data_IF_350184167011
#
_entry.id   IF_350184167011
#
_cell.length_a   1.000
_cell.length_b   1.000
_cell.length_c   1.000
_cell.angle_alpha   90.00
_cell.angle_beta   90.00
_cell.angle_gamma   90.00
#
_symmetry.space_group_name_H-M   'P 1'
#
loop_
_entity.id
_entity.type
_entity.pdbx_description
1 polymer ?
#
# COMPACT_ATOMS: atom_id res chain seq x y z
N UNK A 1 -11.42 -15.13 -13.51
CA UNK A 1 -10.47 -14.74 -13.09
C UNK A 1 -9.88 -14.41 -12.33
N UNK A 2 -9.46 -14.56 -12.19
CA UNK A 2 -8.67 -15.15 -11.52
C UNK A 2 -8.25 -13.77 -10.71
N UNK A 3 -8.19 -13.87 -9.56
CA UNK A 3 -8.29 -13.11 -9.31
C UNK A 3 -6.97 -12.72 -8.70
N UNK A 4 -6.65 -11.23 -8.64
CA UNK A 4 -5.47 -10.85 -8.06
C UNK A 4 -4.81 -11.86 -6.85
N UNK A 5 -3.92 -11.97 -6.95
CA UNK A 5 -3.52 -12.87 -5.89
C UNK A 5 -3.16 -11.37 -4.41
N UNK A 6 -3.39 -12.20 -3.04
CA UNK A 6 -3.33 -11.38 -2.02
C UNK A 6 -2.39 -9.65 -2.25
N UNK A 7 -1.15 -10.64 -2.39
CA UNK A 7 0.15 -9.83 -2.32
C UNK A 7 0.50 -8.89 -3.41
N UNK A 8 -0.03 -9.12 -4.40
CA UNK A 8 -0.23 -7.67 -5.31
C UNK A 8 -0.41 -6.43 -4.78
N UNK A 9 0.45 -5.59 -5.45
CA UNK A 9 0.81 -4.37 -4.91
C UNK A 9 0.50 -3.84 -6.21
N UNK A 10 -0.84 -3.04 -6.34
CA UNK A 10 -0.83 -2.20 -7.86
C UNK A 10 -1.73 -0.76 -7.60
N UNK A 11 -1.61 0.19 -8.57
CA UNK A 11 -2.13 1.61 -8.07
C UNK A 11 -3.53 1.15 -7.79
N UNK A 12 -4.44 1.56 -6.90
CA UNK A 12 -5.76 1.63 -7.11
C UNK A 12 -6.34 0.04 -6.34
N UNK A 13 -5.29 -0.55 -5.50
CA UNK A 13 -5.91 -1.99 -4.99
C UNK A 13 -6.09 -0.94 -3.12
N UNK A 14 -6.74 -2.24 -2.69
CA UNK A 14 -7.16 -1.34 -1.58
C UNK A 14 -6.35 -2.24 -0.57
N UNK A 15 -5.80 -1.81 0.23
CA UNK A 15 -4.85 -2.35 1.53
C UNK A 15 -4.97 -1.70 2.91
N UNK A 16 -4.23 -2.77 3.21
CA UNK A 16 -4.07 -2.30 4.92
C UNK A 16 -2.92 -2.50 5.47
N UNK A 17 -2.79 -1.83 6.47
CA UNK A 17 -0.91 -1.33 6.85
C UNK A 17 -0.75 -2.12 8.43
N UNK A 18 -0.23 -2.95 7.88
CA UNK A 18 0.57 -4.31 9.19
C UNK A 18 1.59 -3.94 9.62
N UNK A 19 2.26 -3.40 9.50
CA UNK A 19 3.74 -2.40 10.15
C UNK A 19 3.81 -1.24 10.08
N UNK A 20 4.87 -0.69 10.84
CA UNK A 20 5.55 0.61 10.81
C UNK A 20 4.59 1.51 11.56
N UNK A 21 5.00 2.79 11.24
CA UNK A 21 4.13 3.82 12.28
C UNK A 21 2.93 3.93 11.93
N UNK A 22 2.45 3.48 10.26
CA UNK A 22 0.92 3.82 10.37
C UNK A 22 -0.02 2.29 10.57
N UNK A 23 0.52 1.32 11.31
CA UNK A 23 -0.04 -0.30 11.55
C UNK A 23 -1.64 0.14 11.97
N UNK A 24 -2.65 -0.56 11.28
CA UNK A 24 -3.81 -0.58 11.93
C UNK A 24 -4.61 0.67 11.11
N UNK A 25 -4.08 1.22 9.88
CA UNK A 25 -4.40 2.07 8.95
C UNK A 25 -5.08 1.34 7.66
N UNK A 26 -5.90 1.89 6.58
CA UNK A 26 -6.57 1.04 5.42
C UNK A 26 -6.77 2.15 4.66
N UNK A 27 -6.70 1.58 3.41
CA UNK A 27 -6.64 2.83 2.53
C UNK A 27 -6.28 2.26 0.98
N UNK A 28 -6.51 3.07 -0.07
CA UNK A 28 -6.05 2.69 -1.83
C UNK A 28 -4.44 3.16 -2.03
N UNK A 29 -4.01 1.79 -2.67
CA UNK A 29 -2.96 2.42 -3.09
C UNK A 29 -2.79 3.43 -4.13
N UNK A 30 -1.80 4.43 -3.88
CA UNK A 30 -2.28 5.16 -4.69
C UNK A 30 -0.78 5.20 -5.60
N UNK A 31 0.28 6.20 -5.71
CA UNK A 31 1.81 6.36 -6.08
C UNK A 31 2.55 4.80 -5.80
N UNK A 32 3.18 4.89 -6.73
CA UNK A 32 3.83 2.86 -5.66
C UNK A 32 5.34 3.72 -7.03
N UNK A 33 6.45 3.44 -5.98
CA UNK A 33 7.64 4.09 -6.26
C UNK A 33 8.97 2.83 -5.86
N UNK A 34 9.80 2.95 -6.81
CA UNK A 34 10.60 1.56 -6.26
C UNK A 34 11.85 2.44 -6.35
N UNK A 35 12.75 2.32 -5.08
CA UNK A 35 14.44 3.45 -5.20
C UNK A 35 14.85 2.47 -6.06
N UNK A 36 16.19 2.84 -5.85
CA UNK A 36 17.12 2.32 -6.49
C UNK A 36 17.88 1.03 -5.34
N UNK A 37 17.73 0.89 -4.27
CA UNK A 37 18.18 0.35 -3.58
C UNK A 37 16.92 -0.93 -3.33
N UNK A 38 15.66 -1.37 -3.96
CA UNK A 38 15.13 -1.77 -4.38
C UNK A 38 14.30 -1.58 -3.44
N UNK A 39 14.20 -1.08 -2.65
CA UNK A 39 13.03 -1.04 -1.48
C UNK A 39 11.58 -0.12 -2.46
N UNK A 40 10.34 -0.54 -2.10
CA UNK A 40 8.95 -0.25 -2.60
C UNK A 40 8.50 0.32 -1.49
N UNK A 41 7.82 1.76 -1.86
CA UNK A 41 7.31 2.62 -1.58
C UNK A 41 5.60 3.02 -2.02
N UNK A 42 4.67 3.17 -1.00
CA UNK A 42 3.75 3.46 -1.99
C UNK A 42 2.99 4.70 -1.27
N UNK A 43 2.18 4.88 -1.82
CA UNK A 43 1.01 6.82 -0.93
C UNK A 43 -0.07 5.72 -0.37
N UNK A 44 -0.61 6.03 0.79
CA UNK A 44 -2.15 5.00 0.79
C UNK A 44 -3.13 6.19 0.89
N UNK A 45 -4.32 6.31 0.61
CA UNK A 45 -5.40 7.53 0.46
C UNK A 45 -6.69 6.80 1.09
N UNK A 46 -6.53 6.82 2.35
CA UNK A 46 -7.38 6.88 3.35
C UNK A 46 -8.98 7.83 2.19
N UNK A 47 -10.08 6.81 3.18
CA UNK A 47 -11.34 8.17 2.91
C UNK A 47 -11.27 9.04 2.83
N UNK A 48 -10.88 9.57 3.70
CA UNK A 48 -10.83 10.88 3.93
C UNK A 48 -10.35 11.90 3.54
N UNK A 49 -9.45 11.26 2.70
CA UNK A 49 -8.77 12.02 1.92
C UNK A 49 -7.78 12.28 2.24
N UNK A 50 -6.85 11.61 3.35
CA UNK A 50 -5.52 11.63 4.30
C UNK A 50 -4.77 10.94 3.54
N UNK A 51 -3.63 11.13 3.01
CA UNK A 51 -2.85 10.12 2.74
C UNK A 51 -1.95 9.99 3.00
N UNK A 52 -0.70 9.33 3.06
CA UNK A 52 0.66 9.17 4.15
C UNK A 52 1.72 7.81 3.03
N UNK A 53 2.88 7.93 3.40
CA UNK A 53 3.81 7.13 2.39
C UNK A 53 3.59 6.30 3.74
N UNK A 54 4.19 4.49 3.27
CA UNK A 54 4.61 3.77 4.00
C UNK A 54 5.33 2.96 2.92
N UNK A 55 5.89 1.76 3.59
CA UNK A 55 6.57 1.09 2.55
C UNK A 55 5.47 -0.14 1.87
N UNK A 56 5.94 -0.60 1.12
CA UNK A 56 5.29 -1.66 0.51
C UNK A 56 5.14 -3.03 1.17
N UNK A 57 6.18 -3.32 2.05
CA UNK A 57 6.41 -4.71 2.73
C UNK A 57 5.37 -3.95 4.40
N UNK A 58 5.05 -3.22 4.37
CA UNK A 58 4.12 -2.59 5.38
C UNK A 58 2.90 -2.97 5.34
N UNK A 59 2.70 -3.35 3.92
CA UNK A 59 0.80 -3.65 4.23
C UNK A 59 0.32 -4.80 3.04
N UNK A 60 -0.93 -5.10 3.18
CA UNK A 60 -1.06 -6.09 2.52
C UNK A 60 -2.07 -5.51 1.92
N UNK A 61 -2.25 -6.18 0.61
CA UNK A 61 -3.40 -5.94 -0.11
C UNK A 61 -4.57 -6.83 -0.42
N UNK A 62 -5.32 -5.87 -0.31
CA UNK A 62 -6.80 -6.96 0.36
C UNK A 62 -7.88 -7.47 -0.75
#
# INVERSE_FOLDING_TARGET
MKKASPGELKDGAACIVTGGTHVGKSGTVRDINTSKTGHITITVEQKNGVRFKTLAKNVVVQ
#
